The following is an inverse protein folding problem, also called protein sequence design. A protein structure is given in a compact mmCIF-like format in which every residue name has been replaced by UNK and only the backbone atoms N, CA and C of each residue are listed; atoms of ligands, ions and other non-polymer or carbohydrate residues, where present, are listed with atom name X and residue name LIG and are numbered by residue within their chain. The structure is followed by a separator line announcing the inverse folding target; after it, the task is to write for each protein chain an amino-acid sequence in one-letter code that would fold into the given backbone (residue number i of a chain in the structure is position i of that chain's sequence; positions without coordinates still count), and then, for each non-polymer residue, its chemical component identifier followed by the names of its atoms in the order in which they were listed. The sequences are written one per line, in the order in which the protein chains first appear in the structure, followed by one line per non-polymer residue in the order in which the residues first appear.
data_IF_780503326691
#
_entry.id   IF_780503326691
#
_cell.length_a   1.000
_cell.length_b   1.000
_cell.length_c   1.000
_cell.angle_alpha   90.00
_cell.angle_beta   90.00
_cell.angle_gamma   90.00
#
_symmetry.space_group_name_H-M   'P 1'
#
loop_
_entity.id
_entity.type
_entity.pdbx_description
1 polymer ?
#
# COMPACT_ATOMS: atom_id res chain seq x y z
N UNK A 1 11.59 -18.32 -8.74
CA UNK A 1 10.91 -17.22 -7.68
C UNK A 1 10.08 -16.35 -8.15
N UNK A 2 8.92 -17.09 -6.99
CA UNK A 2 7.50 -16.87 -6.66
C UNK A 2 7.64 -15.46 -6.53
N UNK A 3 7.09 -14.41 -7.33
CA UNK A 3 6.68 -12.77 -7.36
C UNK A 3 4.93 -13.04 -7.54
N UNK A 4 4.21 -13.23 -6.28
CA UNK A 4 3.04 -12.89 -6.09
C UNK A 4 3.14 -11.37 -6.87
N UNK A 5 2.77 -10.82 -8.26
CA UNK A 5 2.83 -9.90 -9.17
C UNK A 5 1.20 -9.05 -8.53
N UNK A 6 0.42 -9.93 -7.65
CA UNK A 6 -0.73 -9.05 -7.37
C UNK A 6 -0.73 -9.76 -5.97
N UNK A 7 -1.50 -7.96 -5.39
CA UNK A 7 -1.67 -7.94 -3.86
C UNK A 7 -3.31 -7.37 -3.88
N UNK A 8 -3.68 -8.03 -2.51
CA UNK A 8 -4.99 -7.32 -2.31
C UNK A 8 -5.24 -6.70 -1.30
N UNK A 9 -5.52 -5.30 -1.02
CA UNK A 9 -5.85 -4.23 0.01
C UNK A 9 -7.23 -3.96 0.66
N UNK A 10 -7.61 -4.11 1.64
CA UNK A 10 -8.77 -3.51 1.96
C UNK A 10 -8.93 -2.56 2.41
N UNK A 11 -9.89 -1.54 2.10
CA UNK A 11 -10.36 -0.10 2.55
C UNK A 11 -10.95 -0.41 3.68
N UNK A 12 -11.33 0.90 4.57
CA UNK A 12 -11.69 1.01 5.70
C UNK A 12 -13.23 0.34 5.74
N UNK A 13 -13.78 0.68 4.60
CA UNK A 13 -15.36 -0.04 4.40
C UNK A 13 -15.39 -1.85 4.38
N UNK A 14 -14.22 -2.40 4.37
CA UNK A 14 -14.32 -3.66 4.01
C UNK A 14 -13.95 -4.25 2.57
N UNK A 15 -14.39 -3.34 1.56
CA UNK A 15 -14.28 -3.31 0.10
C UNK A 15 -12.27 -4.23 0.26
N UNK A 16 -12.29 -4.87 -0.35
CA UNK A 16 -11.21 -5.51 -1.29
C UNK A 16 -10.69 -5.27 -2.57
N UNK A 17 -9.42 -4.63 -2.67
CA UNK A 17 -8.83 -3.68 -4.07
C UNK A 17 -7.47 -4.48 -4.45
N UNK A 18 -7.25 -5.34 -5.27
CA UNK A 18 -6.80 -5.93 -6.07
C UNK A 18 -6.00 -5.27 -6.75
N UNK A 19 -4.47 -5.27 -6.41
CA UNK A 19 -3.62 -4.54 -7.25
C UNK A 19 -2.12 -5.63 -7.68
N UNK A 20 -2.44 -4.95 -8.64
CA UNK A 20 -0.49 -5.69 -9.75
C UNK A 20 0.41 -4.67 -9.59
N UNK A 21 1.72 -5.66 -9.11
CA UNK A 21 3.29 -5.20 -8.97
C UNK A 21 3.33 -4.38 -10.06
N UNK A 22 4.17 -3.37 -10.40
CA UNK A 22 4.77 -2.80 -11.57
C UNK A 22 6.59 -3.06 -11.28
N UNK A 23 6.77 -4.06 -11.94
CA UNK A 23 7.75 -4.74 -12.49
C UNK A 23 8.95 -4.30 -13.53
N UNK A 24 8.56 -3.10 -14.17
CA UNK A 24 9.42 -2.36 -15.19
C UNK A 24 8.20 -1.69 -15.99
N UNK A 25 8.76 -0.95 -16.67
CA UNK A 25 7.80 0.04 -17.76
C UNK A 25 6.57 -0.70 -18.83
N UNK A 26 7.09 -1.87 -18.99
CA UNK A 26 5.93 -2.91 -20.06
C UNK A 26 4.46 -3.11 -18.83
N UNK A 27 4.91 -3.37 -17.16
CA UNK A 27 4.08 -3.57 -16.66
C UNK A 27 3.09 -2.21 -16.44
N UNK A 28 3.31 -0.99 -16.46
CA UNK A 28 2.27 -0.03 -16.81
C UNK A 28 1.34 -0.46 -17.97
N UNK A 29 0.49 0.35 -17.13
CA UNK A 29 -0.56 0.74 -18.29
C UNK A 29 -0.59 1.78 -19.45
N UNK A 30 -1.15 1.88 -20.72
CA UNK A 30 -0.71 2.64 -21.78
C UNK A 30 -1.09 4.39 -20.86
N UNK A 31 -0.59 5.42 -21.91
CA UNK A 31 -0.90 6.52 -21.33
C UNK A 31 -2.57 6.91 -21.53
N UNK A 32 -2.92 7.63 -20.46
CA UNK A 32 -4.05 8.09 -20.07
C UNK A 32 -5.02 7.25 -19.56
N UNK A 33 -4.74 6.13 -18.88
CA UNK A 33 -5.17 5.28 -17.87
C UNK A 33 -5.25 5.84 -16.76
N UNK A 34 -6.21 5.90 -15.92
CA UNK A 34 -6.94 6.45 -14.85
C UNK A 34 -6.22 5.36 -13.63
N UNK A 35 -5.63 5.63 -12.83
CA UNK A 35 -5.67 4.45 -11.15
C UNK A 35 -5.82 4.96 -10.05
N UNK A 36 -5.27 4.33 -9.60
CA UNK A 36 -4.93 3.87 -7.96
C UNK A 36 -3.37 3.09 -7.97
N UNK A 37 -2.48 4.35 -7.08
CA UNK A 37 -1.22 3.68 -7.07
C UNK A 37 -1.00 3.39 -5.39
N UNK A 38 0.00 2.47 -4.82
CA UNK A 38 0.63 2.70 -3.72
C UNK A 38 2.26 2.16 -3.88
N UNK A 39 2.51 2.86 -3.01
CA UNK A 39 4.42 2.52 -2.60
C UNK A 39 4.14 1.73 -1.63
N UNK A 40 5.21 1.11 -1.69
CA UNK A 40 5.17 -0.29 -0.86
C UNK A 40 6.72 -0.56 -0.17
N UNK A 41 6.76 -0.95 1.02
CA UNK A 41 8.25 -1.65 1.67
C UNK A 41 7.69 -3.57 1.73
N UNK A 42 8.48 -4.04 1.09
CA UNK A 42 8.47 -5.39 1.32
C UNK A 42 9.17 -5.26 2.59
N UNK A 43 8.69 -6.23 3.54
CA UNK A 43 9.70 -6.37 4.70
C UNK A 43 9.48 -8.20 5.12
N UNK A 44 10.81 -9.08 4.75
CA UNK A 44 10.92 -10.33 4.48
C UNK A 44 9.76 -10.77 3.30
N UNK A 45 10.13 -11.78 2.91
CA UNK A 45 9.08 -12.21 1.62
C UNK A 45 7.94 -11.83 1.43
N UNK A 46 6.91 -11.96 2.70
CA UNK A 46 5.81 -11.93 3.22
C UNK A 46 4.30 -10.67 3.29
N UNK A 47 5.55 -9.46 3.32
CA UNK A 47 4.86 -8.22 4.73
C UNK A 47 5.00 -7.51 3.72
N UNK A 48 4.41 -6.70 2.98
CA UNK A 48 4.48 -5.84 2.53
C UNK A 48 3.30 -4.37 3.22
N UNK A 49 4.14 -3.55 3.58
CA UNK A 49 3.54 -2.37 3.91
C UNK A 49 3.40 -1.07 3.42
N UNK A 50 2.04 -0.94 3.01
CA UNK A 50 2.08 0.24 2.39
C UNK A 50 2.32 1.99 3.35
N UNK A 51 3.04 2.82 2.03
CA UNK A 51 3.98 3.57 2.68
C UNK A 51 2.80 4.75 1.96
N UNK A 52 2.28 4.81 0.96
CA UNK A 52 1.75 6.03 0.50
C UNK A 52 0.52 5.43 -0.62
N UNK A 53 -0.59 6.01 -0.40
CA UNK A 53 -1.84 5.42 -1.37
C UNK A 53 -1.87 7.06 -2.22
N UNK A 54 -1.96 6.85 -3.82
CA UNK A 54 -2.44 8.44 -4.38
C UNK A 54 -3.17 7.51 -5.64
N UNK A 55 -3.86 8.46 -6.33
CA UNK A 55 -4.83 8.20 -7.27
C UNK A 55 -4.29 8.93 -8.98
N UNK A 56 -4.48 8.72 -9.66
CA UNK A 56 -4.03 9.44 -10.78
C UNK A 56 -5.04 9.25 -12.12
N UNK A 57 -4.87 10.22 -12.96
CA UNK A 57 -5.97 10.12 -14.08
C UNK A 57 -4.84 9.95 -15.58
N UNK A 58 -3.57 9.32 -15.10
CA UNK A 58 -2.83 8.80 -15.87
C UNK A 58 -1.77 8.36 -15.25
N UNK A 59 -1.94 7.07 -14.38
CA UNK A 59 -0.83 6.23 -13.88
C UNK A 59 0.70 6.69 -14.60
N UNK A 60 0.61 6.18 -15.67
CA UNK A 60 2.17 5.99 -16.32
C UNK A 60 3.25 7.03 -16.25
N UNK A 61 2.45 8.05 -17.06
CA UNK A 61 2.44 9.79 -17.05
C UNK A 61 3.21 10.25 -15.23
N UNK A 62 1.85 9.90 -14.42
CA UNK A 62 2.62 10.18 -12.78
C UNK A 62 3.32 9.12 -12.40
N UNK A 63 3.92 7.45 -12.31
CA UNK A 63 4.68 6.82 -11.85
C UNK A 63 6.29 7.36 -12.65
N UNK A 64 5.89 7.72 -13.45
CA UNK A 64 7.40 7.76 -14.10
C UNK A 64 8.35 9.26 -13.93
N UNK A 65 7.27 10.12 -13.14
CA UNK A 65 8.11 11.50 -12.72
C UNK A 65 7.10 11.47 -11.38
N UNK A 66 7.55 10.73 -10.76
CA UNK A 66 6.63 10.65 -8.99
C UNK A 66 7.57 11.53 -8.16
N UNK A 67 7.52 12.68 -7.68
CA UNK A 67 9.16 13.43 -6.28
C UNK A 67 8.71 12.57 -5.49
N UNK A 68 7.33 11.65 -4.79
CA UNK A 68 6.90 11.11 -3.65
C UNK A 68 8.45 10.02 -3.50
N UNK A 69 8.26 9.16 -5.10
CA UNK A 69 8.84 7.85 -5.06
C UNK A 69 10.56 8.33 -4.38
N UNK A 70 11.39 9.05 -4.59
CA UNK A 70 12.39 9.35 -4.01
C UNK A 70 12.16 9.18 -2.68
N UNK A 71 11.35 10.35 -1.95
CA UNK A 71 11.37 10.24 -0.78
C UNK A 71 10.95 8.79 -0.07
N UNK A 72 9.78 7.95 -0.64
CA UNK A 72 9.65 7.27 -0.13
C UNK A 72 10.85 5.50 -0.39
N UNK A 73 11.85 5.92 -1.11
CA UNK A 73 12.89 5.26 -1.70
C UNK A 73 13.65 5.33 -0.46
N UNK A 74 14.33 6.24 0.03
CA UNK A 74 15.66 6.87 0.36
C UNK A 74 15.01 6.96 2.13
N UNK A 75 13.90 7.35 2.47
CA UNK A 75 13.39 7.94 3.85
C UNK A 75 12.92 6.17 4.11
N UNK A 76 11.99 6.16 3.30
CA UNK A 76 11.03 5.21 3.72
C UNK A 76 10.87 3.72 2.90
N UNK A 77 12.50 3.16 2.63
CA UNK A 77 12.70 2.29 2.17
C UNK A 77 11.97 1.69 1.34
N UNK A 78 10.96 1.98 0.14
CA UNK A 78 9.88 1.39 -0.33
C UNK A 78 11.15 0.09 -1.77
N UNK A 79 10.24 -0.46 -1.83
CA UNK A 79 10.66 -1.51 -2.60
C UNK A 79 10.18 -1.80 -3.83
N UNK A 80 8.78 -1.50 -3.57
CA UNK A 80 7.41 -1.47 -4.88
C UNK A 80 6.87 -0.63 -5.29
N UNK A 81 5.94 -0.66 -6.03
CA UNK A 81 4.69 0.03 -6.36
C UNK A 81 3.41 -0.90 -7.29
N UNK A 82 2.49 -0.52 -6.52
CA UNK A 82 1.26 -1.51 -7.25
C UNK A 82 0.63 -0.21 -7.57
N UNK A 83 -0.71 -1.25 -8.16
CA UNK A 83 -1.13 -0.16 -9.36
C UNK A 83 -2.41 -0.99 -10.04
N UNK A 84 -3.72 -0.27 -9.48
CA UNK A 84 -5.18 -0.90 -9.69
C UNK A 84 -5.84 0.36 -10.76
N UNK A 85 -5.91 -0.61 -11.52
CA UNK A 85 -6.53 0.28 -13.03
C UNK A 85 -7.40 -0.85 -13.72
N UNK A 86 -7.98 -0.06 -14.95
CA UNK A 86 -8.73 1.07 -15.57
C UNK A 86 -9.56 1.57 -13.91
N UNK A 87 -9.51 2.57 -13.92
CA UNK A 87 -10.95 3.44 -13.47
C UNK A 87 -10.99 5.05 -13.98
N UNK A 88 -11.39 4.99 -14.48
CA UNK A 88 -11.98 5.84 -15.63
C UNK A 88 -12.42 7.06 -14.69
N UNK A 89 -13.10 7.03 -14.19
CA UNK A 89 -14.09 8.05 -12.98
C UNK A 89 -13.11 8.89 -12.18
N UNK A 90 -13.40 10.10 -12.17
CA UNK A 90 -12.41 10.80 -10.95
C UNK A 90 -13.19 10.29 -9.71
N UNK A 91 -14.32 10.54 -9.37
CA UNK A 91 -15.26 10.47 -7.88
C UNK A 91 -14.94 9.03 -7.91
N UNK A 92 -14.61 8.07 -8.36
CA UNK A 92 -14.39 6.33 -8.20
C UNK A 92 -13.13 6.68 -8.18
N UNK A 93 -11.89 6.90 -8.11
CA UNK A 93 -10.71 7.27 -8.00
C UNK A 93 -10.63 7.95 -6.94
N UNK A 94 -10.87 9.08 -6.10
CA UNK A 94 -11.31 9.78 -5.09
C UNK A 94 -11.79 8.73 -3.45
N UNK A 95 -12.68 8.16 -4.10
CA UNK A 95 -13.21 7.43 -3.34
C UNK A 95 -12.93 6.36 -2.97
N UNK A 96 -12.06 5.40 -3.83
CA UNK A 96 -10.97 4.10 -3.67
C UNK A 96 -10.01 4.85 -2.55
N UNK A 97 -9.48 5.85 -2.86
CA UNK A 97 -8.48 6.54 -2.48
C UNK A 97 -8.76 6.96 -0.81
N UNK A 98 -9.52 7.73 -1.00
CA UNK A 98 -9.62 7.69 0.79
C UNK A 98 -9.91 6.74 1.36
N UNK A 99 -10.72 5.63 0.87
CA UNK A 99 -10.88 4.42 1.49
C UNK A 99 -9.86 3.57 2.12
N UNK A 100 -8.90 3.57 0.88
CA UNK A 100 -7.43 2.94 1.35
C UNK A 100 -6.63 3.48 1.92
N UNK A 101 -6.63 4.87 2.60
CA UNK A 101 -6.37 6.27 3.10
C UNK A 101 -6.53 5.45 4.33
N UNK A 102 -7.42 5.91 4.78
CA UNK A 102 -8.39 5.85 5.94
C UNK A 102 -7.89 4.38 6.74
N UNK A 103 -8.33 3.03 5.53
CA UNK A 103 -7.88 1.59 5.80
C UNK A 103 -6.10 1.18 6.51
N UNK A 104 -5.67 1.70 5.43
CA UNK A 104 -4.24 1.29 5.43
C UNK A 104 -3.28 2.48 6.21
N UNK A 105 -4.00 3.64 6.68
CA UNK A 105 -3.31 4.62 7.24
C UNK A 105 -1.78 4.78 6.94
N UNK A 106 -1.58 5.01 5.29
CA UNK A 106 0.37 4.92 5.20
C UNK A 106 0.60 6.27 5.90
N UNK A 107 1.98 6.20 6.02
CA UNK A 107 2.78 7.03 7.02
C UNK A 107 2.90 8.58 6.44
N UNK A 108 3.51 8.48 5.05
CA UNK A 108 3.36 9.44 4.29
C UNK A 108 2.28 9.93 3.64
N UNK A 109 1.07 9.55 3.48
CA UNK A 109 -0.05 10.42 3.15
C UNK A 109 -0.63 11.65 4.18
N UNK A 110 -0.38 10.87 5.74
CA UNK A 110 -0.54 11.61 7.27
C UNK A 110 -0.10 13.13 6.64
N UNK A 111 1.37 12.99 6.54
CA UNK A 111 2.43 14.05 6.51
C UNK A 111 2.50 15.11 5.47
N UNK A 112 1.39 14.71 4.34
CA UNK A 112 0.89 15.49 3.62
C UNK A 112 -0.72 16.37 3.80
N UNK A 113 -1.44 15.48 4.56
CA UNK A 113 -2.77 15.98 5.08
C UNK A 113 -2.25 17.29 6.40
N UNK A 114 -1.10 17.49 6.67
CA UNK A 114 -0.74 18.17 7.63
C UNK A 114 -1.22 17.94 9.40
N UNK A 115 -1.69 16.56 9.27
CA UNK A 115 -2.60 15.99 10.47
C UNK A 115 -1.40 15.17 10.81
N UNK A 116 -1.04 16.25 11.74
CA UNK A 116 -0.20 15.71 13.08
C UNK A 116 -1.10 15.39 14.49
N UNK A 117 -2.46 15.03 14.46
CA UNK A 117 -3.49 14.72 15.21
C UNK A 117 -2.85 14.11 15.63
N UNK A 118 -3.07 14.32 17.10
CA UNK A 118 -2.47 12.91 18.50
C UNK A 118 -3.64 11.83 18.14
N UNK A 119 -5.01 12.27 17.81
CA UNK A 119 -5.58 10.83 16.77
C UNK A 119 -5.10 10.25 15.99
N UNK A 120 -4.15 10.61 15.09
CA UNK A 120 -3.63 10.03 13.69
C UNK A 120 -2.42 9.29 14.15
N UNK A 121 -1.95 9.80 15.03
CA UNK A 121 -0.55 9.28 15.46
C UNK A 121 -0.75 7.77 16.46
N UNK A 122 -2.10 8.19 16.87
CA UNK A 122 -2.82 7.12 18.27
C UNK A 122 -3.02 5.84 16.90
N UNK A 123 -3.87 6.18 16.47
CA UNK A 123 -4.39 5.19 15.09
C UNK A 123 -3.67 4.43 14.76
N UNK A 124 -2.26 5.26 14.15
CA UNK A 124 -1.19 4.62 13.52
C UNK A 124 -0.22 3.82 14.34
N UNK A 125 -0.19 4.15 15.41
CA UNK A 125 0.61 3.33 17.01
C UNK A 125 -0.20 2.08 16.73
N UNK A 126 -1.32 2.13 16.88
CA UNK A 126 -2.37 1.34 17.01
C UNK A 126 -2.24 0.04 16.11
N UNK A 127 -2.43 0.37 14.44
CA UNK A 127 -1.97 0.09 13.06
C UNK A 127 -0.89 -1.05 13.22
N UNK A 128 0.15 -0.36 13.84
CA UNK A 128 1.59 -0.86 13.71
C UNK A 128 1.83 -2.01 15.01
N UNK A 129 1.09 -1.93 16.46
CA UNK A 129 0.95 -2.68 16.98
C UNK A 129 0.07 -3.56 16.80
N UNK A 130 -0.95 -3.42 15.97
CA UNK A 130 -2.26 -4.85 15.39
C UNK A 130 -0.68 -5.77 14.56
N UNK A 131 -0.25 -4.90 14.01
CA UNK A 131 0.55 -5.65 12.68
C UNK A 131 1.56 -5.94 13.15
N UNK A 132 2.39 -6.03 14.12
CA UNK A 132 3.30 -6.04 14.83
C UNK A 132 2.98 -7.25 16.16
N UNK A 133 1.34 -7.44 16.54
CA UNK A 133 1.43 -8.14 17.75
C UNK A 133 1.71 -9.43 17.06
N UNK A 134 2.76 -10.07 17.86
CA UNK A 134 3.16 -11.15 18.59
C UNK A 134 2.46 -11.70 17.74
N UNK A 135 0.63 -11.86 18.81
CA UNK A 135 0.22 -12.76 18.77
C UNK A 135 -0.12 -13.47 17.33
N UNK A 136 -0.42 -12.53 16.34
CA UNK A 136 -1.31 -12.29 15.04
C UNK A 136 0.39 -13.73 14.11
N UNK A 137 1.50 -13.54 14.53
CA UNK A 137 2.96 -14.39 14.51
C UNK A 137 2.34 -16.25 15.06
N UNK A 138 2.08 -15.66 16.24
CA UNK A 138 2.46 -17.22 17.21
C UNK A 138 1.12 -17.87 16.40
N UNK A 139 0.51 -17.75 15.50
CA UNK A 139 -0.83 -17.91 15.10
C UNK A 139 -0.19 -18.89 13.78
N UNK A 140 0.60 -17.97 13.18
CA UNK A 140 0.87 -18.56 11.71
C UNK A 140 2.31 -19.22 11.97
N UNK A 141 3.15 -19.02 13.12
CA UNK A 141 4.15 -19.81 13.80
C UNK A 141 4.08 -21.14 14.77
N UNK A 142 2.54 -21.28 15.47
CA UNK A 142 2.38 -21.91 16.27
C UNK A 142 1.96 -23.42 15.47
N UNK A 143 2.39 -24.15 14.48
CA UNK A 143 2.04 -24.89 13.77
C UNK A 143 3.14 -25.45 12.91
N UNK A 144 4.40 -24.73 14.17
CA UNK A 144 5.77 -25.32 14.08
C UNK A 144 6.18 -25.83 14.91
N UNK A 145 5.87 -25.46 16.27
CA UNK A 145 6.08 -25.54 17.78
C UNK A 145 4.97 -26.86 18.25
N UNK A 146 4.42 -27.48 17.48
CA UNK A 146 3.62 -28.46 17.95
C UNK A 146 4.13 -30.15 17.15
N UNK A 147 5.41 -29.86 16.67
CA UNK A 147 6.42 -30.85 16.22
C UNK A 147 7.51 -30.70 16.77
N UNK A 148 7.53 -30.05 17.99
CA UNK A 148 8.71 -30.83 19.08
C UNK A 148 8.49 -30.89 20.06
N UNK A 149 7.66 -31.99 20.06
CA UNK A 149 7.39 -32.74 21.34
C UNK A 149 7.75 -34.48 21.01
#
# INVERSE_FOLDING_TARGET
MFFFDKHTWRGESGRRYKFKCVLDKNSMPKAGTGGIYIFVRRRWAFFLEPLYVGKAHDIRNRLLGHEKWGRAYWYYGATERYILHPIVDEIDRRRIEEDLIKGLMPPMNDAEMGSSSPEAAARRAAMLKRWFDVRSWRGLLGGVKAQRA
#
